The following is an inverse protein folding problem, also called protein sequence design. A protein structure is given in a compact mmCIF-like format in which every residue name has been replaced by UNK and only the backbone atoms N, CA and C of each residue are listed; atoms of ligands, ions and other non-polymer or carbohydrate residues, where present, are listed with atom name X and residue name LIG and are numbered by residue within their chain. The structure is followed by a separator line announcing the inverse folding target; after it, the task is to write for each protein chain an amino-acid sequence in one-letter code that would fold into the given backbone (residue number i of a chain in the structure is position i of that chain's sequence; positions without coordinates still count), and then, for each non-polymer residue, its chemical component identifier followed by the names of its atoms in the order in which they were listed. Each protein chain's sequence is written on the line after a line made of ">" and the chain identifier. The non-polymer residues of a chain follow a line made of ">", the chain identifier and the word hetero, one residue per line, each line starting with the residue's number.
data_IF_984138863288
#
_entry.id   IF_984138863288
#
_cell.length_a   1.000
_cell.length_b   1.000
_cell.length_c   1.000
_cell.angle_alpha   90.00
_cell.angle_beta   90.00
_cell.angle_gamma   90.00
#
_symmetry.space_group_name_H-M   'P 1'
#
loop_
_entity.id
_entity.type
_entity.pdbx_description
1 polymer ?
#
# COMPACT_ATOMS: atom_id res chain seq x y z
N UNK A 1 -4.00 12.62 -12.99
CA UNK A 1 -2.88 13.09 -13.18
C UNK A 1 -1.64 11.92 -12.65
N UNK A 2 -1.37 11.03 -13.23
CA UNK A 2 -0.58 10.16 -13.04
C UNK A 2 0.72 10.70 -11.58
N UNK A 3 0.88 9.75 -10.51
CA UNK A 3 1.90 9.60 -9.92
C UNK A 3 3.47 9.31 -10.53
N UNK A 4 4.29 9.52 -9.36
CA UNK A 4 5.67 9.22 -10.17
C UNK A 4 5.63 7.99 -10.76
N UNK A 5 5.01 7.03 -10.56
CA UNK A 5 4.54 5.41 -10.71
C UNK A 5 4.00 4.56 -11.66
N UNK A 6 3.33 6.23 -12.03
CA UNK A 6 2.20 5.68 -13.28
C UNK A 6 0.98 5.93 -13.16
N UNK A 7 0.65 5.57 -11.64
CA UNK A 7 -0.32 5.25 -10.84
C UNK A 7 -1.58 5.92 -11.26
N UNK A 8 -2.98 6.17 -11.07
CA UNK A 8 -3.57 7.25 -11.19
C UNK A 8 -4.12 8.05 -10.15
N UNK A 9 -3.96 9.48 -9.89
CA UNK A 9 -4.25 10.16 -8.76
C UNK A 9 -5.75 10.99 -8.73
N UNK A 10 -6.45 10.60 -7.57
CA UNK A 10 -7.19 11.62 -7.87
C UNK A 10 -7.08 12.50 -6.95
N UNK A 11 -7.61 14.04 -7.61
CA UNK A 11 -7.47 15.38 -6.81
C UNK A 11 -8.74 15.74 -6.90
N UNK A 12 -9.36 16.41 -5.59
CA UNK A 12 -10.77 17.09 -5.53
C UNK A 12 -9.88 18.85 -5.76
N UNK A 13 -10.58 19.40 -6.41
CA UNK A 13 -10.54 20.94 -6.71
C UNK A 13 -12.04 21.55 -6.74
N UNK A 14 -12.31 23.00 -5.99
CA UNK A 14 -12.88 23.85 -6.58
C UNK A 14 -12.29 25.10 -7.20
N UNK A 15 -13.03 25.79 -8.07
CA UNK A 15 -12.33 27.03 -8.94
C UNK A 15 -13.29 28.02 -8.70
N UNK A 16 -13.23 29.33 -8.68
CA UNK A 16 -13.61 30.69 -8.99
C UNK A 16 -13.31 31.35 -9.86
N UNK A 17 -14.12 32.20 -10.71
CA UNK A 17 -13.54 33.33 -11.75
C UNK A 17 -14.47 33.85 -11.54
N UNK A 18 -13.74 35.35 -11.00
CA UNK A 18 -15.12 36.93 -10.97
C UNK A 18 -13.59 37.95 -11.73
N UNK A 19 -14.27 38.18 -12.82
CA UNK A 19 -13.38 39.80 -13.55
C UNK A 19 -11.52 39.47 -13.60
N UNK A 20 -11.65 40.10 -12.11
CA UNK A 20 -9.99 40.58 -12.16
C UNK A 20 -9.46 39.69 -10.98
N UNK A 21 -10.42 38.92 -10.50
CA UNK A 21 -10.27 37.98 -8.94
C UNK A 21 -9.98 36.67 -10.17
N UNK A 22 -9.34 35.32 -9.69
CA UNK A 22 -9.32 34.02 -9.49
C UNK A 22 -8.68 33.53 -8.37
N UNK A 23 -9.33 32.44 -8.18
CA UNK A 23 -9.00 30.96 -7.19
C UNK A 23 -9.08 29.73 -7.56
N UNK A 24 -8.29 29.11 -7.10
CA UNK A 24 -8.50 27.52 -6.99
C UNK A 24 -8.06 26.76 -5.56
N UNK A 25 -8.62 25.74 -5.45
CA UNK A 25 -8.26 25.21 -4.54
C UNK A 25 -8.11 23.76 -5.11
N UNK A 26 -7.38 23.01 -4.70
CA UNK A 26 -7.01 21.29 -5.03
C UNK A 26 -6.31 20.47 -3.77
N UNK A 27 -6.88 19.42 -3.72
CA UNK A 27 -6.57 18.76 -2.81
C UNK A 27 -6.15 17.26 -3.00
N UNK A 28 -5.45 16.55 -2.60
CA UNK A 28 -4.87 14.93 -2.84
C UNK A 28 -4.86 14.44 -1.43
N UNK A 29 -5.97 13.03 -0.97
CA UNK A 29 -6.67 12.93 0.22
C UNK A 29 -5.40 12.06 0.63
N UNK A 30 -4.49 11.20 -0.11
CA UNK A 30 -3.94 10.28 -0.11
C UNK A 30 -2.30 10.92 0.50
N UNK A 31 -1.88 12.36 0.53
CA UNK A 31 -1.12 12.79 0.91
C UNK A 31 -1.62 13.61 1.76
N UNK A 32 -2.19 13.99 2.24
CA UNK A 32 -3.37 14.78 2.72
C UNK A 32 -3.17 16.21 2.16
N UNK A 33 -2.66 16.49 1.50
CA UNK A 33 -1.70 17.84 0.59
C UNK A 33 -2.65 19.04 -0.11
N UNK A 34 -2.82 20.43 0.26
CA UNK A 34 -3.89 20.73 -0.70
C UNK A 34 -2.83 22.02 -0.94
N UNK A 35 -3.23 22.59 -2.12
CA UNK A 35 -2.89 23.94 -2.81
C UNK A 35 -3.86 24.67 -2.72
N UNK A 36 -3.61 26.10 -2.32
CA UNK A 36 -4.77 27.26 -2.80
C UNK A 36 -4.18 28.34 -3.49
N UNK A 37 -4.56 28.72 -4.75
CA UNK A 37 -3.87 29.70 -5.28
C UNK A 37 -4.73 30.74 -5.38
N UNK A 38 -4.58 32.09 -4.95
CA UNK A 38 -5.71 33.25 -5.40
C UNK A 38 -4.48 34.29 -6.04
N UNK A 39 -5.26 34.90 -7.02
CA UNK A 39 -4.59 35.43 -7.87
C UNK A 39 -5.38 36.87 -8.30
N UNK A 40 -5.12 38.41 -8.57
CA UNK A 40 -5.87 38.81 -9.05
C UNK A 40 -5.01 39.79 -10.58
N UNK A 41 -6.30 40.07 -11.38
CA UNK A 41 -5.34 40.12 -13.20
C UNK A 41 -5.99 39.90 -14.09
N UNK A 42 -5.38 39.99 -14.81
CA UNK A 42 -5.69 39.44 -16.70
C UNK A 42 -5.52 38.20 -16.79
N UNK A 43 -4.68 37.28 -16.11
CA UNK A 43 -4.02 36.09 -16.72
C UNK A 43 -5.03 35.49 -15.56
N UNK A 44 -6.18 34.74 -16.05
CA UNK A 44 -7.00 33.84 -15.66
C UNK A 44 -6.65 32.02 -15.19
N UNK A 45 -5.21 32.02 -15.14
CA UNK A 45 -4.98 30.26 -15.23
C UNK A 45 -4.56 30.06 -14.17
N UNK A 46 -5.16 30.01 -13.33
CA UNK A 46 -5.04 29.93 -11.13
C UNK A 46 -4.69 28.27 -11.35
N UNK A 47 -5.79 27.82 -12.38
CA UNK A 47 -5.69 26.16 -12.34
C UNK A 47 -4.18 25.47 -12.63
N UNK A 48 -3.63 26.26 -13.91
CA UNK A 48 -2.06 25.80 -14.07
C UNK A 48 -0.93 26.23 -13.22
N UNK A 49 -1.05 27.32 -12.15
CA UNK A 49 -0.48 27.73 -11.28
C UNK A 49 -0.48 26.17 -10.61
N UNK A 50 -1.79 25.67 -10.19
CA UNK A 50 -2.03 24.82 -8.56
C UNK A 50 -1.66 24.09 -9.40
N UNK A 51 -1.86 23.08 -10.50
CA UNK A 51 -1.74 21.50 -11.13
C UNK A 51 -0.12 21.84 -11.11
N UNK A 52 0.52 22.88 -11.47
CA UNK A 52 2.14 22.60 -11.70
C UNK A 52 2.87 22.95 -10.44
N UNK A 53 2.28 23.29 -9.19
CA UNK A 53 2.43 23.09 -7.64
C UNK A 53 2.46 21.63 -7.02
N UNK A 54 1.16 21.39 -7.30
CA UNK A 54 0.71 19.91 -6.61
C UNK A 54 1.79 19.07 -7.53
N UNK A 55 2.20 19.12 -8.45
CA UNK A 55 3.00 18.33 -9.43
C UNK A 55 4.76 17.91 -9.40
N UNK A 56 5.20 19.61 -8.60
CA UNK A 56 6.40 19.49 -8.08
C UNK A 56 6.67 19.06 -7.06
N UNK A 57 5.44 18.73 -5.81
CA UNK A 57 5.75 18.72 -4.40
C UNK A 57 5.20 16.66 -4.60
N UNK A 58 4.09 16.76 -5.55
CA UNK A 58 3.60 15.48 -5.62
C UNK A 58 5.23 13.96 -6.12
N UNK A 59 6.04 14.73 -6.35
CA UNK A 59 7.18 13.55 -6.69
C UNK A 59 7.66 13.47 -5.29
N UNK A 60 8.37 14.67 -4.77
CA UNK A 60 8.86 14.42 -3.39
C UNK A 60 8.00 13.75 -2.44
N UNK A 61 6.58 13.98 -2.27
CA UNK A 61 5.82 12.65 -1.54
C UNK A 61 5.97 11.25 -1.99
N UNK A 62 5.97 11.46 -3.11
CA UNK A 62 5.81 9.89 -3.81
C UNK A 62 7.65 9.29 -3.21
N UNK A 63 8.16 10.06 -3.81
CA UNK A 63 9.74 9.15 -3.37
C UNK A 63 9.92 9.09 -1.19
N UNK A 64 9.26 9.60 -0.69
CA UNK A 64 9.27 10.04 0.72
C UNK A 64 8.33 8.89 1.47
N UNK A 65 7.25 8.65 0.59
CA UNK A 65 6.28 7.35 0.97
C UNK A 65 6.76 6.29 0.50
N UNK A 66 7.67 5.96 -0.46
CA UNK A 66 8.52 4.56 -0.62
C UNK A 66 9.49 4.48 -0.38
N UNK A 67 10.15 5.63 0.42
CA UNK A 67 11.52 5.33 0.98
C UNK A 67 11.22 4.89 2.61
N UNK A 68 10.07 5.37 3.16
CA UNK A 68 9.24 5.30 4.34
C UNK A 68 9.02 3.99 4.48
N UNK A 69 7.71 3.49 3.64
CA UNK A 69 7.26 2.24 3.63
C UNK A 69 8.38 1.03 3.33
N UNK A 70 9.47 1.82 2.77
CA UNK A 70 10.48 0.43 2.69
C UNK A 70 11.57 0.40 3.83
N UNK A 71 11.36 1.10 4.72
CA UNK A 71 12.34 1.32 5.74
C UNK A 71 11.44 0.82 7.33
N UNK A 72 10.15 1.21 7.05
CA UNK A 72 9.17 0.64 8.01
C UNK A 72 8.81 -0.90 8.02
N UNK A 73 8.39 -1.35 6.80
CA UNK A 73 8.09 -2.50 5.96
C UNK A 73 8.72 -3.29 5.23
N UNK A 74 9.47 -2.94 4.63
CA UNK A 74 10.72 -4.04 3.53
C UNK A 74 11.49 -4.18 4.39
N UNK A 75 11.65 -5.23 3.48
CA UNK A 75 12.74 -6.76 4.14
C UNK A 75 12.12 -8.14 4.85
N UNK A 76 13.70 -9.00 4.93
CA UNK A 76 13.14 -10.25 5.22
C UNK A 76 13.20 -10.37 6.91
N UNK A 77 11.85 -10.83 7.08
CA UNK A 77 11.72 -11.22 8.31
C UNK A 77 11.27 -12.70 8.49
N UNK A 78 12.50 -13.04 9.72
CA UNK A 78 12.08 -14.92 10.28
C UNK A 78 12.01 -14.70 11.78
N UNK A 79 11.19 -15.64 12.89
CA UNK A 79 11.09 -16.12 13.84
C UNK A 79 12.00 -16.54 14.18
N UNK A 80 12.48 -16.26 15.77
CA UNK A 80 13.84 -16.48 16.35
C UNK A 80 14.11 -18.22 16.07
N UNK A 81 13.03 -18.91 15.92
CA UNK A 81 12.91 -20.56 15.73
C UNK A 81 12.76 -21.11 14.54
N UNK A 82 13.26 -19.91 13.40
CA UNK A 82 13.40 -20.15 12.13
C UNK A 82 12.03 -21.20 11.57
N UNK A 83 10.60 -21.21 12.08
CA UNK A 83 9.83 -21.72 11.22
C UNK A 83 8.89 -20.67 10.57
N UNK A 84 9.00 -19.76 10.97
CA UNK A 84 7.90 -18.52 10.46
C UNK A 84 9.15 -17.56 9.28
N UNK A 85 8.98 -17.32 8.26
CA UNK A 85 9.50 -16.06 7.49
C UNK A 85 8.56 -15.71 6.93
N UNK A 86 8.74 -13.93 6.55
CA UNK A 86 8.14 -13.04 5.09
C UNK A 86 8.75 -12.04 4.61
N UNK A 87 8.67 -12.14 3.39
CA UNK A 87 9.61 -11.30 2.54
C UNK A 87 8.84 -10.09 1.99
N UNK A 88 8.73 -8.94 2.16
CA UNK A 88 7.95 -7.85 1.91
C UNK A 88 9.13 -6.77 1.06
N UNK A 89 8.57 -6.01 0.10
CA UNK A 89 9.25 -5.17 -0.50
C UNK A 89 8.18 -4.09 -1.35
N UNK A 90 8.83 -2.91 -1.13
CA UNK A 90 8.13 -1.66 -2.20
C UNK A 90 8.09 -1.91 -3.74
N UNK A 91 7.35 -2.02 -4.42
CA UNK A 91 7.67 -1.64 -5.49
C UNK A 91 6.82 -0.79 -6.56
N UNK A 92 7.05 0.09 -7.16
CA UNK A 92 5.87 1.28 -8.01
C UNK A 92 4.71 1.88 -6.81
N UNK A 93 5.33 1.95 -6.19
CA UNK A 93 4.86 3.09 -4.61
C UNK A 93 3.99 1.85 -4.14
N UNK A 94 4.10 0.71 -4.33
CA UNK A 94 2.68 -0.77 -3.36
C UNK A 94 3.83 -1.48 -2.46
N UNK A 95 2.94 -2.01 -1.33
CA UNK A 95 4.13 -2.64 -0.77
C UNK A 95 3.38 -3.88 -0.80
N UNK A 96 4.59 -4.63 -1.08
CA UNK A 96 4.04 -6.09 -1.52
C UNK A 96 4.85 -7.30 -0.62
N UNK A 97 4.11 -8.42 -0.96
CA UNK A 97 4.57 -10.21 -0.30
C UNK A 97 4.85 -11.24 -1.20
N UNK A 98 6.08 -11.27 -1.49
CA UNK A 98 6.96 -12.46 -1.91
C UNK A 98 6.64 -13.85 -1.35
N UNK A 99 6.29 -13.46 -0.38
CA UNK A 99 7.14 -15.28 0.85
C UNK A 99 6.31 -14.87 2.00
N UNK A 100 5.41 -15.92 2.47
CA UNK A 100 4.49 -16.23 3.65
C UNK A 100 4.54 -17.04 4.32
N UNK A 101 5.69 -17.80 5.32
CA UNK A 101 5.75 -19.21 5.59
C UNK A 101 5.75 -18.98 7.36
N UNK A 102 4.47 -19.80 7.61
CA UNK A 102 4.10 -19.99 9.11
C UNK A 102 4.16 -20.96 10.15
N UNK A 103 4.86 -21.27 10.92
CA UNK A 103 5.10 -22.57 11.47
C UNK A 103 5.12 -23.72 10.52
N UNK A 104 5.96 -23.53 9.42
CA UNK A 104 6.83 -24.62 8.92
C UNK A 104 5.52 -24.82 7.07
N UNK A 105 4.61 -23.79 7.44
CA UNK A 105 3.65 -24.06 6.46
C UNK A 105 3.71 -22.83 5.02
N UNK A 106 3.81 -23.11 3.93
CA UNK A 106 3.55 -22.28 2.51
C UNK A 106 2.12 -21.50 3.17
N UNK A 107 1.61 -20.18 3.04
CA UNK A 107 0.16 -19.95 3.16
C UNK A 107 -0.38 -20.33 1.82
N UNK A 108 0.42 -19.39 1.17
CA UNK A 108 -0.10 -19.37 -0.64
C UNK A 108 -0.14 -20.55 -1.02
N UNK A 109 0.44 -21.59 -0.91
CA UNK A 109 0.33 -22.71 -1.37
C UNK A 109 -1.12 -23.39 -0.70
N UNK A 110 -0.89 -23.73 0.60
CA UNK A 110 -2.17 -23.90 1.00
C UNK A 110 -3.76 -23.50 1.06
N UNK A 111 -3.15 -21.88 0.36
CA UNK A 111 -4.81 -20.57 0.30
C UNK A 111 -5.42 -20.97 -1.37
N UNK A 112 -3.80 -21.41 -2.20
CA UNK A 112 -4.12 -21.52 -3.60
C UNK A 112 -3.55 -22.72 -4.35
N UNK A 113 -3.19 -23.58 -3.72
CA UNK A 113 -3.13 -24.99 -3.89
C UNK A 113 -2.12 -25.35 -5.42
N UNK A 114 -2.43 -25.99 -6.15
CA UNK A 114 -1.70 -26.15 -7.31
C UNK A 114 -2.18 -25.20 -8.17
N UNK A 115 -2.44 -23.93 -7.97
CA UNK A 115 -2.41 -22.74 -8.70
C UNK A 115 -1.55 -21.53 -8.00
N UNK A 116 -0.57 -21.82 -7.37
CA UNK A 116 0.01 -20.95 -6.87
C UNK A 116 1.16 -21.34 -7.57
N UNK A 117 1.46 -19.96 -8.73
CA UNK A 117 2.81 -20.04 -8.98
C UNK A 117 3.57 -19.93 -8.22
N UNK A 118 4.88 -20.35 -8.11
CA UNK A 118 6.14 -20.44 -7.26
C UNK A 118 6.34 -18.46 -7.79
N UNK A 119 6.77 -17.83 -7.10
CA UNK A 119 7.43 -16.55 -6.99
C UNK A 119 6.17 -15.41 -7.49
N UNK A 120 5.20 -15.60 -7.21
CA UNK A 120 4.02 -14.85 -6.79
C UNK A 120 4.62 -13.60 -6.09
N UNK A 121 3.53 -12.69 -6.16
CA UNK A 121 3.72 -11.77 -5.44
C UNK A 121 2.18 -10.79 -5.01
N UNK A 122 2.16 -10.90 -3.80
CA UNK A 122 0.75 -10.23 -3.26
C UNK A 122 0.87 -8.79 -3.00
N UNK A 123 0.27 -8.36 -3.67
CA UNK A 123 -0.24 -6.77 -2.51
C UNK A 123 -0.57 -7.05 -1.44
N UNK A 124 -0.29 -5.91 -0.63
CA UNK A 124 -0.22 -5.55 0.40
C UNK A 124 -1.00 -4.46 0.82
N UNK A 125 -2.19 -4.56 1.72
CA UNK A 125 -3.06 -3.00 2.02
C UNK A 125 -3.23 -3.05 3.50
N UNK A 126 -3.40 -1.80 3.99
CA UNK A 126 -3.55 -1.51 5.40
C UNK A 126 -4.81 -1.50 5.48
N UNK A 127 -5.68 -2.00 6.75
CA UNK A 127 -7.08 -1.82 7.22
C UNK A 127 -7.59 -0.52 7.33
N UNK A 128 -6.62 0.25 7.20
CA UNK A 128 -7.20 1.93 8.23
C UNK A 128 -7.04 2.00 9.48
N UNK A 129 -6.18 0.89 9.90
CA UNK A 129 -5.62 1.14 11.58
C UNK A 129 -4.15 0.69 11.00
N UNK A 130 -3.46 1.71 12.00
CA UNK A 130 -2.20 1.38 12.25
C UNK A 130 -1.15 0.12 12.22
N UNK A 131 -0.51 0.16 11.29
CA UNK A 131 0.54 -0.70 11.39
C UNK A 131 -0.10 -2.47 10.96
N UNK A 132 -1.79 -1.85 10.89
CA UNK A 132 -2.29 -3.15 10.49
C UNK A 132 -2.61 -3.58 9.05
N UNK A 133 -2.15 -4.58 8.26
CA UNK A 133 -2.28 -4.98 7.52
C UNK A 133 -2.68 -6.34 6.58
N UNK A 134 -3.60 -6.32 5.29
CA UNK A 134 -3.94 -7.67 4.68
C UNK A 134 -3.14 -8.02 3.52
N UNK A 135 -3.26 -9.11 3.38
CA UNK A 135 -2.42 -9.71 2.11
C UNK A 135 -3.29 -9.59 1.50
N UNK A 136 -3.33 -9.61 -0.14
CA UNK A 136 -4.61 -9.55 -0.85
C UNK A 136 -4.67 -10.53 -1.60
N UNK A 137 -5.13 -11.87 -0.57
CA UNK A 137 -5.49 -13.02 -1.38
C UNK A 137 -6.42 -13.21 -2.46
N UNK A 138 -6.26 -13.49 -3.46
CA UNK A 138 -7.06 -13.32 -4.80
C UNK A 138 -7.94 -15.05 -4.54
N UNK A 139 -8.47 -14.81 -6.24
CA UNK A 139 -9.10 -16.11 -6.57
C UNK A 139 -8.09 -16.14 -7.85
N UNK A 140 -7.31 -17.18 -7.93
CA UNK A 140 -6.65 -17.61 -8.91
C UNK A 140 -7.09 -17.82 -10.62
N UNK A 141 -8.36 -18.38 -10.22
CA UNK A 141 -8.81 -19.14 -11.55
C UNK A 141 -10.31 -18.21 -11.82
N UNK A 142 -10.48 -16.64 -11.35
CA UNK A 142 -10.77 -15.46 -11.78
C UNK A 142 -9.83 -13.99 -12.24
N UNK A 143 -8.98 -14.52 -12.04
CA UNK A 143 -7.71 -14.06 -12.36
C UNK A 143 -7.73 -12.96 -13.96
N UNK A 144 -8.48 -13.50 -14.83
CA UNK A 144 -8.41 -12.91 -16.17
C UNK A 144 -9.61 -12.27 -16.19
N UNK A 145 -10.62 -12.35 -15.72
CA UNK A 145 -12.08 -12.37 -15.87
C UNK A 145 -12.18 -10.45 -15.25
N UNK A 146 -12.16 -9.91 -16.17
CA UNK A 146 -12.53 -8.86 -16.60
C UNK A 146 -13.70 -8.29 -15.93
N UNK A 147 -14.89 -8.76 -15.45
CA UNK A 147 -15.87 -8.30 -14.86
C UNK A 147 -15.55 -8.51 -13.68
N UNK A 148 -14.81 -9.24 -12.75
CA UNK A 148 -14.48 -9.63 -11.45
C UNK A 148 -13.35 -8.91 -10.96
N UNK A 149 -12.85 -8.26 -11.82
CA UNK A 149 -11.54 -7.32 -11.37
C UNK A 149 -11.13 -7.83 -9.80
N UNK A 150 -10.68 -6.29 -9.17
CA UNK A 150 -10.27 -6.77 -7.49
C UNK A 150 -11.21 -7.27 -6.63
N UNK A 151 -12.69 -7.40 -7.25
CA UNK A 151 -13.18 -7.97 -6.59
C UNK A 151 -12.93 -9.08 -5.03
N UNK A 152 -12.17 -10.23 -6.25
CA UNK A 152 -11.84 -11.99 -5.32
C UNK A 152 -11.01 -11.06 -4.24
N UNK A 153 -10.49 -10.38 -4.22
CA UNK A 153 -9.42 -10.27 -3.10
C UNK A 153 -10.00 -9.11 -2.07
N UNK A 154 -11.10 -8.84 -2.56
CA UNK A 154 -11.78 -7.84 -1.52
C UNK A 154 -12.74 -8.81 -1.05
N UNK A 155 -13.40 -10.00 -1.02
CA UNK A 155 -14.31 -10.45 -0.79
C UNK A 155 -13.52 -11.62 -0.22
N UNK A 156 -12.48 -12.27 -0.28
CA UNK A 156 -12.03 -13.32 0.06
C UNK A 156 -10.98 -13.21 0.92
N UNK A 157 -10.89 -11.91 1.59
CA UNK A 157 -10.95 -11.39 3.07
C UNK A 157 -11.11 -12.20 4.02
N UNK A 158 -10.28 -12.76 5.04
CA UNK A 158 -10.29 -13.40 6.02
C UNK A 158 -9.85 -14.98 5.83
N UNK A 159 -9.30 -15.84 4.74
CA UNK A 159 -9.96 -17.00 4.38
C UNK A 159 -9.63 -18.11 5.48
N UNK A 160 -8.78 -18.32 6.16
CA UNK A 160 -9.24 -18.81 7.01
C UNK A 160 -8.43 -18.08 8.64
N UNK A 161 -9.25 -18.72 9.79
CA UNK A 161 -9.06 -18.03 11.05
C UNK A 161 -7.74 -19.18 11.70
N UNK A 162 -7.08 -18.62 12.85
CA UNK A 162 -6.59 -19.53 14.06
C UNK A 162 -6.41 -18.65 14.99
N UNK A 163 -6.92 -19.03 16.21
CA UNK A 163 -6.56 -18.29 17.68
C UNK A 163 -6.98 -17.26 17.44
N UNK A 164 -8.80 -17.07 16.70
CA UNK A 164 -9.57 -15.74 16.94
C UNK A 164 -8.78 -14.62 15.85
N UNK A 165 -7.75 -14.93 15.17
CA UNK A 165 -7.12 -14.08 14.12
C UNK A 165 -7.10 -14.91 12.61
N UNK A 166 -7.12 -13.57 11.72
CA UNK A 166 -6.99 -14.20 9.82
C UNK A 166 -5.53 -14.44 9.81
N UNK A 167 -5.21 -15.52 8.74
CA UNK A 167 -3.70 -15.75 8.32
C UNK A 167 -3.34 -15.09 7.86
N UNK A 168 -4.68 -14.11 7.21
CA UNK A 168 -3.82 -12.75 5.84
C UNK A 168 -3.64 -11.32 6.86
N UNK A 169 -3.68 -11.69 7.95
CA UNK A 169 -3.83 -10.25 8.88
C UNK A 169 -1.58 -10.35 9.18
N UNK A 170 -1.36 -9.03 9.31
CA UNK A 170 0.14 -8.76 9.11
C UNK A 170 0.13 -7.82 9.94
N UNK A 171 0.71 -7.60 11.38
CA UNK A 171 0.97 -6.46 12.15
C UNK A 171 2.10 -5.75 12.02
N UNK A 172 2.73 -5.12 11.85
CA UNK A 172 4.16 -4.37 12.42
C UNK A 172 3.68 -3.51 13.98
N UNK A 173 4.60 -3.83 14.42
CA UNK A 173 5.07 -3.20 16.57
C UNK A 173 6.37 -2.80 15.93
N UNK A 174 6.98 -1.38 16.78
CA UNK A 174 8.36 -1.41 17.69
C UNK A 174 8.82 -0.03 16.75
N UNK A 175 9.81 0.31 17.01
CA UNK A 175 10.31 1.59 15.98
C UNK A 175 11.17 1.01 15.16
N UNK A 176 12.10 1.92 14.26
CA UNK A 176 12.31 1.09 12.81
C UNK A 176 13.27 0.76 12.84
N UNK A 177 14.39 0.10 13.89
CA UNK A 177 15.23 -0.49 14.22
C UNK A 177 14.91 -1.89 14.89
N UNK A 178 13.93 -1.90 15.67
CA UNK A 178 13.41 -2.76 16.74
C UNK A 178 12.49 -3.60 16.09
N UNK A 179 11.98 -3.60 14.87
CA UNK A 179 10.11 -3.74 14.60
C UNK A 179 10.51 -4.94 14.41
N UNK A 180 9.31 -5.56 15.01
CA UNK A 180 8.60 -7.23 14.46
C UNK A 180 7.28 -7.05 13.42
N UNK A 181 7.66 -8.11 12.73
CA UNK A 181 6.17 -8.62 12.01
C UNK A 181 5.59 -9.66 12.99
N UNK A 182 4.32 -9.39 13.08
CA UNK A 182 3.43 -10.13 14.09
C UNK A 182 2.38 -11.20 13.01
N UNK A 183 1.99 -12.47 13.20
CA UNK A 183 1.18 -13.01 12.58
C UNK A 183 0.11 -13.42 13.75
N UNK A 184 -0.88 -12.81 14.63
CA UNK A 184 -1.54 -13.30 15.23
C UNK A 184 -2.20 -14.86 15.56
N UNK A 185 -2.77 -15.00 14.20
CA UNK A 185 -3.36 -16.45 14.30
C UNK A 185 -2.21 -17.43 14.45
N UNK A 186 -0.77 -17.36 14.32
CA UNK A 186 -0.07 -18.45 14.82
C UNK A 186 0.37 -18.09 16.22
N UNK A 187 0.54 -16.99 16.44
CA UNK A 187 1.34 -16.33 17.69
C UNK A 187 2.79 -16.27 16.53
N UNK A 188 3.23 -15.86 15.59
CA UNK A 188 3.82 -15.44 15.16
C UNK A 188 4.87 -13.91 15.16
N UNK A 189 5.92 -14.37 15.43
CA UNK A 189 6.54 -12.88 15.76
C UNK A 189 7.74 -13.50 15.35
N UNK A 190 8.31 -12.00 14.03
CA UNK A 190 9.41 -12.58 13.22
C UNK A 190 10.64 -11.17 13.16
N UNK A 191 11.40 -11.08 13.40
CA UNK A 191 12.47 -10.10 13.56
C UNK A 191 12.78 -9.67 12.42
N UNK A 192 13.21 -8.49 11.84
CA UNK A 192 13.84 -8.40 10.28
C UNK A 192 15.33 -8.89 10.42
N UNK A 193 15.76 -9.37 9.72
CA UNK A 193 16.98 -9.80 9.15
C UNK A 193 17.98 -8.90 7.93
N UNK A 194 16.99 -8.51 7.49
CA UNK A 194 17.71 -7.75 6.45
C UNK A 194 17.09 -7.20 5.78
N UNK A 195 17.10 -5.74 5.09
CA UNK A 195 16.87 -4.88 3.66
C UNK A 195 17.78 -5.20 3.17
N UNK A 196 16.77 -5.40 1.65
CA UNK A 196 17.49 -5.35 0.50
C UNK A 196 16.57 -4.35 -0.66
#
# INVERSE_FOLDING_TARGET
>A
VPDTNGNPRRWYSKSGNLLGSHSIFIFDPTTSFGVIVLMTGLDHNALKIAINTIQIFQRAFDNLIEQTTMQLYGGYWKSDDGKSEAITYVEKGSLWLSRLFLNGTDIFELLEGPLYPRGRRYGIWTTGRDEEFRVAIGRTELQDDVFVGCFPAWVTMDPIFAKGAPVDLILFDGGPDERVAKVPSVDGVMKRKYWR
#
